data_IF_511529192575
#
_entry.id   IF_511529192575
#
_cell.length_a   1.000
_cell.length_b   1.000
_cell.length_c   1.000
_cell.angle_alpha   90.00
_cell.angle_beta   90.00
_cell.angle_gamma   90.00
#
_symmetry.space_group_name_H-M   'P 1'
#
loop_
_entity.id
_entity.type
_entity.pdbx_description
1 polymer ?
#
# COMPACT_ATOMS: atom_id res chain seq x y z
N UNK A 1 -21.32 8.63 19.11
CA UNK A 1 -21.46 8.58 16.89
C UNK A 1 -21.72 7.15 16.93
N UNK A 2 -22.19 7.22 15.52
CA UNK A 2 -22.50 5.78 14.99
C UNK A 2 -22.09 5.04 14.16
N UNK A 3 -21.20 4.04 14.70
CA UNK A 3 -20.17 3.52 14.08
C UNK A 3 -19.18 2.89 15.26
N UNK A 4 -18.61 2.02 14.47
CA UNK A 4 -17.46 0.85 15.75
C UNK A 4 -16.30 2.02 15.95
N UNK A 5 -16.08 2.87 15.30
CA UNK A 5 -14.52 4.09 15.65
C UNK A 5 -13.75 2.93 15.18
N UNK A 6 -12.43 3.50 16.29
CA UNK A 6 -12.44 4.79 16.50
C UNK A 6 -12.02 6.15 15.18
N UNK A 7 -12.87 6.92 16.26
CA UNK A 7 -13.25 8.40 15.54
C UNK A 7 -12.33 9.41 16.21
N UNK A 8 -12.07 10.62 15.56
CA UNK A 8 -11.81 11.87 15.99
C UNK A 8 -12.50 12.70 15.37
N UNK A 9 -13.27 13.91 16.06
CA UNK A 9 -14.05 14.76 15.05
C UNK A 9 -13.96 16.08 15.50
N UNK A 10 -13.28 17.14 14.82
CA UNK A 10 -13.36 18.55 14.69
C UNK A 10 -14.57 19.19 14.57
N UNK A 11 -15.33 20.06 15.74
CA UNK A 11 -16.09 20.74 15.84
C UNK A 11 -16.36 21.93 15.85
N UNK A 12 -16.90 22.64 14.71
CA UNK A 12 -16.78 24.34 14.52
C UNK A 12 -17.66 25.08 15.67
N UNK A 13 -17.29 25.58 16.60
CA UNK A 13 -17.87 26.07 17.61
C UNK A 13 -19.39 27.25 17.40
N UNK A 14 -20.32 27.26 17.91
CA UNK A 14 -21.34 27.75 17.07
C UNK A 14 -21.12 29.76 17.18
N UNK A 15 -20.21 30.13 17.76
CA UNK A 15 -20.03 31.46 18.11
C UNK A 15 -19.12 32.20 17.09
N UNK A 16 -18.53 31.01 16.09
CA UNK A 16 -17.38 31.34 14.70
C UNK A 16 -18.53 30.70 14.10
N UNK A 17 -18.88 30.13 14.06
CA UNK A 17 -19.79 29.80 12.60
C UNK A 17 -21.12 31.30 11.91
N UNK A 18 -21.05 32.23 12.67
CA UNK A 18 -21.62 33.31 12.27
C UNK A 18 -20.79 34.52 11.08
N UNK A 19 -19.37 33.60 11.44
CA UNK A 19 -18.26 34.89 10.61
C UNK A 19 -17.94 34.05 9.24
N UNK A 20 -18.87 33.04 8.84
CA UNK A 20 -18.14 32.57 7.68
C UNK A 20 -19.40 31.93 6.71
N UNK A 21 -19.26 32.05 5.07
CA UNK A 21 -20.26 31.31 4.55
C UNK A 21 -19.42 30.18 3.79
N UNK A 22 -18.29 29.58 4.26
CA UNK A 22 -18.17 28.25 3.34
C UNK A 22 -19.29 27.28 3.53
N UNK A 23 -20.18 27.10 5.03
CA UNK A 23 -20.97 26.06 4.83
C UNK A 23 -22.09 25.96 4.05
N UNK A 24 -22.46 27.75 3.84
CA UNK A 24 -23.53 27.85 2.22
C UNK A 24 -23.13 27.73 0.94
N UNK A 25 -21.74 27.79 0.94
CA UNK A 25 -20.75 27.43 -0.18
C UNK A 25 -20.76 26.01 -0.61
N UNK A 26 -20.58 25.13 0.25
CA UNK A 26 -20.32 23.87 0.15
C UNK A 26 -21.33 23.35 0.19
N UNK A 27 -22.69 23.67 0.49
CA UNK A 27 -23.66 22.95 0.32
C UNK A 27 -24.25 23.33 -1.14
N UNK A 28 -24.31 24.85 -1.57
CA UNK A 28 -24.69 25.16 -2.75
C UNK A 28 -23.77 24.27 -3.90
N UNK A 29 -22.66 23.95 -3.58
CA UNK A 29 -21.70 23.35 -4.87
C UNK A 29 -22.15 21.81 -4.26
N UNK A 30 -23.22 21.08 -3.33
CA UNK A 30 -23.15 19.63 -3.54
C UNK A 30 -22.01 19.04 -2.83
N UNK A 31 -21.12 19.61 -1.57
CA UNK A 31 -19.40 19.22 -1.38
C UNK A 31 -20.05 18.68 0.10
N UNK A 32 -21.16 19.29 0.52
CA UNK A 32 -21.09 19.39 1.85
C UNK A 32 -20.60 17.57 3.05
N UNK A 33 -21.20 17.00 2.08
CA UNK A 33 -20.66 15.60 2.38
C UNK A 33 -19.22 15.36 2.97
N UNK A 34 -18.17 16.08 1.88
CA UNK A 34 -16.94 15.83 1.61
C UNK A 34 -16.31 17.32 2.74
N UNK A 35 -16.92 18.21 2.85
CA UNK A 35 -16.56 19.14 4.06
C UNK A 35 -17.02 18.50 5.77
N UNK A 36 -18.01 17.77 5.54
CA UNK A 36 -18.22 16.81 7.01
C UNK A 36 -17.17 15.37 7.06
N UNK A 37 -17.32 15.25 5.96
CA UNK A 37 -15.53 14.04 5.55
C UNK A 37 -14.38 14.56 6.49
N UNK A 38 -14.45 15.86 5.60
CA UNK A 38 -12.72 17.02 6.43
C UNK A 38 -12.51 17.30 7.66
N UNK A 39 -13.85 16.82 8.63
CA UNK A 39 -14.08 17.09 10.28
C UNK A 39 -13.73 16.19 10.97
N UNK A 40 -13.96 15.04 10.14
CA UNK A 40 -13.47 13.99 10.76
C UNK A 40 -12.39 12.48 10.57
N UNK A 41 -11.74 12.85 11.01
CA UNK A 41 -10.53 11.53 11.43
C UNK A 41 -10.83 10.26 12.17
N UNK A 42 -10.71 8.65 11.10
CA UNK A 42 -10.87 7.43 11.28
C UNK A 42 -9.54 7.20 11.89
N UNK A 43 -9.93 5.61 12.52
CA UNK A 43 -8.77 4.81 12.79
C UNK A 43 -8.29 5.28 14.06
N UNK A 44 -8.04 6.08 14.80
CA UNK A 44 -7.49 6.63 15.30
C UNK A 44 -8.50 7.75 16.45
N UNK A 45 -8.33 7.10 18.24
CA UNK A 45 -8.56 8.40 19.13
C UNK A 45 -7.56 9.32 19.52
N UNK A 46 -7.77 10.30 18.72
CA UNK A 46 -6.45 11.52 18.93
C UNK A 46 -6.75 12.46 19.94
N UNK A 47 -6.10 12.27 21.07
CA UNK A 47 -5.88 13.62 22.35
C UNK A 47 -4.98 14.79 21.94
N UNK A 48 -5.11 15.32 22.70
CA UNK A 48 -3.96 17.09 22.43
C UNK A 48 -2.81 16.43 22.12
N UNK A 49 -2.51 15.59 23.09
CA UNK A 49 -1.08 14.94 22.96
C UNK A 49 -0.51 14.23 22.19
N UNK A 50 -1.57 13.39 21.62
CA UNK A 50 -1.67 12.46 20.10
C UNK A 50 -1.45 13.70 18.71
N UNK A 51 -1.64 14.67 19.45
CA UNK A 51 -2.03 15.55 18.15
C UNK A 51 -0.97 16.93 18.12
N UNK A 52 -0.43 16.79 19.07
CA UNK A 52 1.51 17.58 18.77
C UNK A 52 2.48 16.58 18.48
N UNK A 53 2.07 15.38 18.53
CA UNK A 53 3.02 14.70 17.79
C UNK A 53 2.90 14.21 16.57
N UNK A 54 2.30 14.83 15.64
CA UNK A 54 1.95 14.77 13.98
C UNK A 54 1.92 15.73 13.35
N UNK A 55 2.79 15.74 12.43
CA UNK A 55 3.21 16.90 11.60
C UNK A 55 1.46 17.43 10.78
N UNK A 56 1.08 15.62 10.55
CA UNK A 56 -0.05 15.46 9.11
C UNK A 56 -1.21 14.79 9.79
N UNK A 57 -2.11 14.72 9.49
CA UNK A 57 -3.62 13.46 10.14
C UNK A 57 -4.65 13.33 8.82
N UNK A 58 -4.40 12.31 8.32
CA UNK A 58 -5.61 12.08 6.91
C UNK A 58 -6.98 12.03 6.99
N UNK A 59 -7.74 13.02 7.37
CA UNK A 59 -8.79 13.02 7.16
C UNK A 59 -9.90 11.91 6.90
N UNK A 60 -11.47 11.56 6.81
CA UNK A 60 -12.37 10.59 6.26
C UNK A 60 -11.91 10.99 4.87
N UNK A 61 -11.82 12.46 4.10
CA UNK A 61 -12.20 12.18 3.10
C UNK A 61 -10.66 12.55 2.08
N UNK A 62 -10.04 11.90 2.84
CA UNK A 62 -8.43 11.65 1.91
C UNK A 62 -7.63 12.70 2.54
N UNK A 63 -7.95 13.96 2.61
CA UNK A 63 -7.12 15.12 2.23
C UNK A 63 -6.35 15.46 3.87
N UNK A 64 -5.42 15.93 3.74
CA UNK A 64 -4.97 16.00 5.27
C UNK A 64 -5.07 16.99 5.50
N UNK A 65 -5.06 17.16 6.72
CA UNK A 65 -5.02 18.18 7.88
C UNK A 65 -3.91 18.58 8.41
N UNK A 66 -3.31 19.80 8.40
CA UNK A 66 -1.65 20.00 8.83
C UNK A 66 -1.91 20.07 10.72
N UNK A 67 -0.98 19.95 11.04
CA UNK A 67 -1.32 20.06 12.44
C UNK A 67 0.14 21.04 12.95
N UNK A 68 -0.24 21.98 13.85
CA UNK A 68 1.12 22.51 14.06
C UNK A 68 0.44 23.28 15.54
N UNK A 69 1.82 23.97 16.45
CA UNK A 69 1.67 24.56 17.91
C UNK A 69 2.03 25.81 17.66
N UNK A 70 1.23 26.71 17.66
CA UNK A 70 1.51 28.02 18.47
C UNK A 70 1.40 28.52 19.86
N UNK A 71 1.89 28.90 20.41
CA UNK A 71 1.74 29.68 21.51
C UNK A 71 0.52 28.99 23.06
N UNK A 72 1.15 27.53 23.04
CA UNK A 72 0.89 26.54 23.36
C UNK A 72 -0.44 26.65 22.91
N UNK A 73 -0.60 26.48 21.94
CA UNK A 73 -2.33 25.92 21.37
C UNK A 73 -2.18 25.10 19.96
N UNK A 74 -2.91 24.39 20.21
CA UNK A 74 -3.04 23.33 18.69
C UNK A 74 -3.82 24.32 17.57
N UNK A 75 -3.48 23.89 17.14
CA UNK A 75 -3.65 24.72 15.09
C UNK A 75 -3.75 23.93 13.98
N UNK A 76 -5.03 23.66 13.59
CA UNK A 76 -5.14 22.79 12.31
C UNK A 76 -5.29 23.53 10.85
N UNK A 77 -4.65 23.48 10.24
CA UNK A 77 -4.28 23.98 8.83
C UNK A 77 -3.29 25.42 9.06
N UNK A 78 -2.84 25.26 10.03
CA UNK A 78 -2.41 26.66 10.35
C UNK A 78 -3.23 28.21 10.73
N UNK A 79 -4.68 28.18 10.80
CA UNK A 79 -5.80 28.96 10.27
C UNK A 79 -6.60 28.95 11.81
N UNK A 80 -6.85 27.65 12.09
CA UNK A 80 -8.08 26.88 12.61
C UNK A 80 -7.73 26.37 13.48
N UNK A 81 -8.18 27.37 15.23
CA UNK A 81 -7.18 26.86 16.53
C UNK A 81 -8.16 25.85 17.46
N UNK A 82 -7.57 24.67 17.94
CA UNK A 82 -8.55 23.94 18.66
C UNK A 82 -8.58 25.27 20.49
N UNK A 83 -10.25 24.96 20.29
CA UNK A 83 -10.25 25.81 22.05
C UNK A 83 -10.87 24.92 22.85
N UNK A 84 -11.51 23.54 22.84
CA UNK A 84 -11.63 22.50 23.61
C UNK A 84 -11.66 21.24 22.97
N UNK A 85 -10.55 20.45 23.85
CA UNK A 85 -9.95 19.53 23.67
C UNK A 85 -10.13 17.80 24.33
N UNK A 86 -10.08 16.98 24.06
CA UNK A 86 -10.20 15.67 24.71
C UNK A 86 -11.65 15.21 25.22
N UNK A 87 -12.60 15.68 24.48
CA UNK A 87 -14.01 15.41 24.81
C UNK A 87 -14.43 13.77 24.38
N UNK A 88 -14.06 13.08 25.06
CA UNK A 88 -14.02 11.86 24.79
C UNK A 88 -15.65 11.06 25.20
N UNK A 89 -15.34 9.68 24.34
CA UNK A 89 -16.52 9.63 23.71
C UNK A 89 -16.27 7.88 23.88
N UNK A 90 -17.35 6.70 24.10
CA UNK A 90 -16.96 5.28 23.70
C UNK A 90 -16.05 5.23 22.64
N UNK A 91 -16.76 5.79 21.27
CA UNK A 91 -16.05 5.36 20.08
C UNK A 91 -15.16 6.08 18.84
N UNK A 92 -14.68 7.54 20.17
CA UNK A 92 -14.07 8.43 19.78
C UNK A 92 -13.89 9.82 20.83
N UNK A 93 -13.19 10.28 20.13
CA UNK A 93 -12.53 11.99 20.87
C UNK A 93 -13.42 13.15 19.78
N UNK A 94 -13.99 13.88 20.20
CA UNK A 94 -14.41 15.43 20.05
C UNK A 94 -13.33 16.75 20.19
N UNK A 95 -13.00 17.42 19.59
CA UNK A 95 -12.18 18.89 19.68
C UNK A 95 -12.76 19.92 19.48
N UNK A 96 -13.43 21.10 20.26
CA UNK A 96 -13.85 21.81 19.45
C UNK A 96 -13.59 23.05 18.77
N UNK A 97 -13.49 23.83 17.64
CA UNK A 97 -12.41 24.65 16.84
C UNK A 97 -13.58 25.72 16.62
N UNK A 98 -12.26 27.14 16.04
CA UNK A 98 -12.71 28.02 16.07
C UNK A 98 -13.23 28.99 14.76
N UNK A 99 -13.29 27.81 14.12
CA UNK A 99 -13.46 28.08 12.21
C UNK A 99 -14.20 26.40 11.53
N UNK A 100 -14.07 26.92 10.35
CA UNK A 100 -14.51 25.22 9.55
C UNK A 100 -13.46 24.97 8.72
N UNK A 101 -13.47 23.48 9.00
CA UNK A 101 -12.03 23.26 8.45
C UNK A 101 -12.73 22.79 6.68
N UNK A 102 -11.75 23.54 5.52
CA UNK A 102 -11.96 23.30 4.30
C UNK A 102 -10.71 22.59 3.44
N UNK A 103 -10.79 22.15 3.07
CA UNK A 103 -9.33 21.01 2.06
C UNK A 103 -9.00 22.13 0.84
N UNK A 104 -8.09 22.93 1.29
CA UNK A 104 -7.62 23.92 0.23
C UNK A 104 -7.71 23.39 -1.28
N UNK A 105 -7.46 22.28 -1.80
CA UNK A 105 -7.57 21.85 -2.91
C UNK A 105 -8.88 22.23 -3.37
N UNK A 106 -9.72 21.81 -2.91
CA UNK A 106 -11.65 21.93 -3.00
C UNK A 106 -12.12 23.20 -3.06
N UNK A 107 -11.13 24.33 -2.23
CA UNK A 107 -11.54 25.88 -2.04
C UNK A 107 -11.04 26.78 -3.58
N UNK A 108 -10.38 25.82 -4.24
CA UNK A 108 -10.02 26.52 -5.53
C UNK A 108 -10.32 26.22 -6.66
N UNK A 109 -10.82 24.63 -6.53
CA UNK A 109 -10.73 23.53 -7.83
C UNK A 109 -12.36 23.00 -8.12
N UNK A 110 -13.00 23.73 -9.37
CA UNK A 110 -14.42 23.12 -10.44
C UNK A 110 -14.34 22.04 -10.07
N UNK A 111 -13.75 21.11 -8.80
CA UNK A 111 -13.91 19.81 -8.75
C UNK A 111 -15.72 19.11 -8.28
N UNK A 112 -16.63 19.28 -9.26
CA UNK A 112 -18.27 19.11 -9.01
C UNK A 112 -18.32 17.79 -8.00
N UNK A 113 -18.83 17.76 -6.87
CA UNK A 113 -19.25 16.78 -5.52
C UNK A 113 -20.27 15.58 -6.15
N UNK A 114 -21.18 16.50 -7.24
CA UNK A 114 -21.91 15.16 -8.01
C UNK A 114 -20.88 14.73 -9.38
N UNK A 115 -20.46 13.50 -9.18
CA UNK A 115 -19.95 12.67 -10.06
C UNK A 115 -20.55 11.48 -10.50
N UNK A 116 -21.29 10.94 -9.22
CA UNK A 116 -22.16 9.86 -9.26
C UNK A 116 -23.00 9.32 -10.50
N UNK A 117 -23.15 10.33 -11.32
CA UNK A 117 -23.89 9.98 -12.38
C UNK A 117 -22.94 9.71 -13.92
N UNK A 118 -21.25 10.10 -13.67
CA UNK A 118 -19.97 10.20 -14.78
C UNK A 118 -19.90 8.57 -14.67
N UNK A 119 -19.48 7.98 -16.01
CA UNK A 119 -18.71 6.70 -16.19
C UNK A 119 -17.39 6.90 -15.50
N UNK A 120 -16.70 5.63 -15.26
CA UNK A 120 -15.89 4.90 -14.62
C UNK A 120 -14.55 5.94 -15.39
N UNK A 121 -14.28 6.14 -16.84
CA UNK A 121 -13.48 6.52 -17.51
C UNK A 121 -13.42 8.06 -17.64
N UNK A 122 -14.17 8.67 -17.13
CA UNK A 122 -14.44 10.28 -16.73
C UNK A 122 -14.13 10.63 -15.97
N UNK A 123 -14.68 9.89 -14.90
CA UNK A 123 -14.13 10.20 -13.38
C UNK A 123 -12.19 9.52 -12.83
N UNK A 124 -11.99 8.51 -13.58
CA UNK A 124 -10.64 8.56 -13.21
C UNK A 124 -9.60 9.14 -14.41
N UNK A 125 -10.00 9.70 -15.24
CA UNK A 125 -8.99 10.58 -16.12
C UNK A 125 -9.54 12.18 -15.36
N UNK A 126 -10.44 12.52 -15.22
CA UNK A 126 -10.82 13.99 -14.03
C UNK A 126 -10.11 13.36 -13.01
N UNK A 127 -9.58 12.67 -12.19
CA UNK A 127 -8.69 12.70 -10.79
C UNK A 127 -7.42 12.18 -11.21
N UNK A 128 -7.19 12.24 -12.63
CA UNK A 128 -5.29 11.62 -12.67
C UNK A 128 -4.79 10.60 -12.71
N UNK A 129 -6.05 9.05 -13.46
CA UNK A 129 -5.70 7.84 -13.54
C UNK A 129 -5.34 7.64 -14.84
N UNK A 130 -5.12 8.48 -15.63
CA UNK A 130 -4.98 8.18 -16.61
C UNK A 130 -4.25 6.82 -17.95
N UNK A 131 -3.36 6.37 -16.79
CA UNK A 131 -2.71 4.85 -17.37
C UNK A 131 -4.08 3.64 -16.89
N UNK A 132 -4.65 3.93 -15.61
CA UNK A 132 -5.40 2.76 -15.19
C UNK A 132 -6.70 2.57 -16.40
N UNK A 133 -6.94 4.01 -16.68
CA UNK A 133 -8.25 4.57 -17.61
C UNK A 133 -8.14 3.56 -18.94
N UNK A 134 -6.54 3.97 -19.51
CA UNK A 134 -6.01 3.41 -20.50
C UNK A 134 -6.20 2.28 -20.62
N UNK A 135 -5.75 1.62 -19.09
CA UNK A 135 -5.41 0.01 -19.34
C UNK A 135 -6.77 -0.61 -19.25
N UNK A 136 -7.83 -0.01 -18.53
CA UNK A 136 -9.02 -0.54 -18.88
C UNK A 136 -9.80 -0.79 -20.17
N UNK A 137 -9.38 0.29 -20.93
CA UNK A 137 -10.24 0.55 -22.41
C UNK A 137 -9.24 -0.57 -23.26
N UNK A 138 -7.87 -0.70 -23.49
CA UNK A 138 -7.40 -1.65 -23.88
C UNK A 138 -7.32 -3.06 -23.41
N UNK A 139 -7.89 -3.61 -22.23
CA UNK A 139 -7.95 -4.89 -21.77
C UNK A 139 -9.37 -5.35 -22.05
N UNK A 140 -10.56 -4.26 -22.61
CA UNK A 140 -11.63 -4.70 -22.51
C UNK A 140 -12.92 -4.65 -20.97
N UNK A 141 -12.00 -4.79 -20.08
CA UNK A 141 -13.12 -5.08 -18.90
C UNK A 141 -13.89 -3.82 -18.66
N UNK A 142 -14.11 -2.97 -19.13
CA UNK A 142 -15.40 -2.20 -19.05
C UNK A 142 -16.49 -2.61 -19.80
N UNK A 143 -16.33 -3.34 -20.30
CA UNK A 143 -17.55 -4.67 -20.64
C UNK A 143 -18.19 -5.54 -19.24
N UNK A 144 -17.56 -5.60 -18.58
CA UNK A 144 -17.58 -6.67 -17.09
C UNK A 144 -17.71 -5.56 -16.00
N UNK A 145 -17.42 -4.21 -16.28
CA UNK A 145 -17.87 -3.10 -15.55
C UNK A 145 -19.33 -2.37 -15.51
N UNK A 146 -19.63 -2.65 -16.93
CA UNK A 146 -21.16 -2.17 -17.37
C UNK A 146 -22.15 -3.34 -17.27
N UNK A 147 -22.28 -4.61 -16.75
CA UNK A 147 -22.13 -5.62 -16.70
C UNK A 147 -23.34 -5.27 -15.21
N UNK A 148 -24.52 -5.42 -15.53
CA UNK A 148 -25.69 -5.10 -13.92
C UNK A 148 -25.27 -6.32 -12.95
N UNK A 149 -24.86 -7.59 -13.12
CA UNK A 149 -24.41 -8.50 -13.00
C UNK A 149 -23.61 -8.37 -11.81
N UNK A 150 -22.81 -7.61 -11.72
CA UNK A 150 -21.36 -7.14 -10.90
C UNK A 150 -21.82 -5.84 -10.17
N UNK A 151 -22.85 -5.20 -10.05
CA UNK A 151 -22.88 -3.83 -9.55
C UNK A 151 -23.29 -4.28 -8.12
N UNK A 152 -23.60 -2.95 -7.18
CA UNK A 152 -22.26 -2.25 -7.53
C UNK A 152 -20.54 -2.44 -7.06
N UNK A 153 -19.77 -1.75 -7.81
CA UNK A 153 -18.06 -2.23 -7.80
C UNK A 153 -17.21 -1.16 -6.15
N UNK A 154 -16.63 -1.74 -6.03
CA UNK A 154 -15.82 -0.95 -5.02
C UNK A 154 -14.11 -1.03 -6.05
N UNK A 155 -13.66 -0.05 -6.30
CA UNK A 155 -12.78 -0.33 -6.68
C UNK A 155 -11.07 -0.05 -5.69
N UNK A 156 -9.99 0.09 -6.64
CA UNK A 156 -9.17 0.36 -6.02
C UNK A 156 -8.04 0.94 -7.52
N UNK A 157 -7.59 2.19 -7.76
CA UNK A 157 -6.77 2.96 -8.47
C UNK A 157 -5.33 2.89 -8.37
N UNK A 158 -4.28 2.50 -8.70
CA UNK A 158 -2.87 3.23 -8.56
C UNK A 158 -3.13 4.30 -9.64
N UNK A 159 -2.48 4.95 -8.95
CA UNK A 159 -2.29 6.39 -9.35
C UNK A 159 -0.88 5.99 -10.53
N UNK A 160 -1.13 6.68 -11.58
CA UNK A 160 -0.28 7.42 -12.58
C UNK A 160 1.47 6.97 -12.06
N UNK A 161 1.70 7.88 -10.63
CA UNK A 161 2.96 7.48 -10.16
C UNK A 161 3.28 6.14 -9.84
N UNK A 162 2.05 5.24 -9.13
CA UNK A 162 2.03 3.69 -8.81
C UNK A 162 2.81 2.64 -10.01
N UNK A 163 1.77 3.28 -11.00
CA UNK A 163 2.46 2.57 -12.55
C UNK A 163 3.69 2.88 -12.98
N UNK A 164 4.37 4.06 -12.94
CA UNK A 164 5.62 4.65 -13.48
C UNK A 164 6.76 4.39 -12.31
N UNK A 165 6.98 4.14 -10.87
CA UNK A 165 7.55 4.03 -10.46
C UNK A 165 7.65 2.22 -10.37
N UNK A 166 7.34 1.46 -11.24
CA UNK A 166 7.31 0.14 -10.82
C UNK A 166 8.98 -0.05 -11.95
N UNK A 167 10.04 -1.45 -11.67
CA UNK A 167 10.74 -1.96 -12.06
C UNK A 167 10.28 -1.63 -13.80
N UNK A 168 11.37 -1.05 -14.61
CA UNK A 168 11.76 -1.12 -15.75
C UNK A 168 11.17 -2.48 -16.61
N UNK A 169 12.05 -3.90 -16.08
CA UNK A 169 11.48 -5.10 -16.55
C UNK A 169 10.00 -5.56 -15.95
N UNK A 170 9.27 -5.56 -15.07
CA UNK A 170 8.14 -5.45 -15.00
C UNK A 170 7.38 -4.55 -15.53
N UNK A 171 7.55 -3.36 -15.65
CA UNK A 171 6.60 -2.54 -16.38
C UNK A 171 7.12 -3.16 -18.39
N UNK A 172 8.05 -3.41 -18.74
CA UNK A 172 8.23 -3.87 -20.18
C UNK A 172 7.67 -5.47 -20.01
N UNK A 173 7.19 -6.11 -19.26
CA UNK A 173 6.75 -7.52 -18.85
C UNK A 173 5.21 -7.39 -18.54
N UNK A 174 4.57 -6.53 -17.67
CA UNK A 174 3.30 -5.68 -17.87
C UNK A 174 2.33 -5.49 -18.66
N UNK A 175 3.69 -4.51 -19.38
CA UNK A 175 2.91 -3.88 -20.75
C UNK A 175 2.89 -5.20 -22.45
N UNK A 176 3.81 -6.02 -21.89
CA UNK A 176 4.10 -6.92 -23.45
C UNK A 176 2.36 -7.43 -23.98
N UNK A 177 2.17 -7.53 -25.24
CA UNK A 177 1.59 -7.83 -26.22
C UNK A 177 0.92 -9.19 -25.36
N UNK A 178 2.00 -10.22 -25.23
CA UNK A 178 1.84 -11.64 -25.25
C UNK A 178 1.14 -11.90 -23.03
N UNK A 179 1.42 -10.97 -22.57
CA UNK A 179 1.01 -10.47 -21.31
C UNK A 179 -0.37 -10.07 -21.07
N UNK A 180 -1.29 -9.84 -21.88
CA UNK A 180 -2.40 -9.29 -21.74
C UNK A 180 -3.42 -9.58 -20.88
N UNK A 181 -3.27 -10.47 -20.96
CA UNK A 181 -4.18 -11.94 -20.21
C UNK A 181 -3.92 -11.85 -18.28
N UNK A 182 -2.36 -11.81 -18.26
CA UNK A 182 -1.46 -11.04 -16.36
C UNK A 182 -1.77 -9.81 -16.49
N UNK A 183 -1.70 -8.86 -17.35
CA UNK A 183 -2.66 -7.28 -17.09
C UNK A 183 -3.76 -7.69 -16.56
N UNK A 184 -4.69 -8.00 -17.68
CA UNK A 184 -6.72 -7.67 -17.06
C UNK A 184 -6.13 -8.74 -15.68
N UNK A 185 -5.36 -9.71 -15.34
CA UNK A 185 -5.52 -10.44 -14.07
C UNK A 185 -4.90 -9.21 -12.74
N UNK A 186 -4.06 -8.74 -13.28
CA UNK A 186 -3.67 -7.35 -12.12
C UNK A 186 -4.76 -6.80 -12.03
N UNK A 187 -5.80 -6.19 -12.98
CA UNK A 187 -6.71 -5.43 -13.34
C UNK A 187 -8.22 -5.89 -12.43
N UNK A 188 -8.37 -7.03 -12.50
CA UNK A 188 -9.14 -7.70 -11.61
C UNK A 188 -9.08 -7.72 -10.21
N UNK A 189 -7.53 -8.00 -9.72
CA UNK A 189 -6.87 -7.75 -8.58
C UNK A 189 -7.59 -7.05 -7.86
N UNK A 190 -8.18 -5.69 -8.78
CA UNK A 190 -7.85 -4.19 -8.31
C UNK A 190 -9.40 -3.90 -7.97
N UNK A 191 -10.59 -5.03 -8.63
CA UNK A 191 -11.79 -4.86 -8.81
C UNK A 191 -12.71 -5.71 -7.28
N UNK A 192 -13.55 -4.99 -6.68
CA UNK A 192 -14.22 -6.07 -5.86
C UNK A 192 -15.64 -5.52 -6.53
N UNK A 193 -16.64 -6.68 -6.79
CA UNK A 193 -17.56 -6.29 -7.21
C UNK A 193 -19.39 -6.93 -6.18
N UNK A 194 -20.50 -6.60 -6.45
CA UNK A 194 -21.23 -6.73 -5.78
C UNK A 194 -21.63 -5.89 -4.37
N UNK A 195 -20.75 -5.21 -4.44
CA UNK A 195 -20.71 -4.36 -2.64
C UNK A 195 -19.69 -2.77 -3.54
N UNK A 196 -20.99 -1.74 -2.62
CA UNK A 196 -20.40 -0.38 -2.34
C UNK A 196 -19.33 -0.13 -1.28
N UNK A 197 -18.25 -0.35 -0.80
CA UNK A 197 -17.60 -0.25 0.55
C UNK A 197 -17.41 1.52 0.50
N UNK A 198 -17.78 2.21 1.69
CA UNK A 198 -17.45 3.32 2.25
C UNK A 198 -15.75 3.44 2.89
N UNK A 199 -15.61 4.51 2.44
CA UNK A 199 -14.02 4.30 3.77
C UNK A 199 -13.99 3.94 5.00
N UNK A 200 -15.14 4.70 5.59
CA UNK A 200 -15.44 4.56 7.14
C UNK A 200 -15.86 2.91 7.25
N UNK A 201 -16.06 2.54 6.65
CA UNK A 201 -16.38 1.12 6.44
C UNK A 201 -15.83 -0.46 6.24
N UNK A 202 -14.58 -0.18 5.20
CA UNK A 202 -13.71 -0.62 4.59
C UNK A 202 -12.29 -1.36 6.14
N UNK A 203 -12.17 -1.15 6.96
CA UNK A 203 -11.23 -1.45 8.17
C UNK A 203 -12.15 -2.23 8.86
N UNK A 204 -13.81 -2.01 8.80
CA UNK A 204 -15.20 -2.55 9.52
C UNK A 204 -14.80 -4.03 8.85
N UNK A 205 -14.32 -4.60 8.10
CA UNK A 205 -14.71 -5.61 6.95
C UNK A 205 -13.25 -6.64 7.37
N UNK A 206 -13.03 -7.76 7.34
CA UNK A 206 -11.81 -8.77 7.38
C UNK A 206 -11.26 -8.90 6.04
N UNK A 207 -12.34 -9.40 4.69
CA UNK A 207 -11.22 -8.90 3.64
C UNK A 207 -12.20 -9.11 2.31
N UNK A 208 -11.90 -8.40 1.35
CA UNK A 208 -12.96 -8.36 0.24
C UNK A 208 -12.61 -9.66 -0.63
N UNK A 209 -13.18 -9.92 -1.81
CA UNK A 209 -12.44 -11.00 -2.61
C UNK A 209 -12.89 -10.51 -4.12
N UNK A 210 -11.86 -10.08 -4.59
CA UNK A 210 -11.59 -9.50 -5.91
C UNK A 210 -11.91 -10.29 -7.14
N UNK A 211 -12.48 -9.62 -8.06
CA UNK A 211 -13.01 -10.32 -9.33
C UNK A 211 -11.23 -11.37 -10.30
N UNK A 212 -10.15 -10.96 -9.37
CA UNK A 212 -9.24 -12.37 -10.01
C UNK A 212 -9.83 -13.26 -9.14
N UNK A 213 -9.90 -13.25 -8.15
CA UNK A 213 -10.64 -14.06 -7.24
C UNK A 213 -9.78 -14.41 -5.63
N UNK A 214 -8.71 -13.85 -5.50
CA UNK A 214 -7.90 -13.45 -4.07
C UNK A 214 -8.28 -12.31 -3.65
N UNK A 215 -8.32 -12.46 -2.17
CA UNK A 215 -8.88 -11.63 -1.40
C UNK A 215 -7.97 -10.42 -0.73
N UNK A 216 -8.49 -9.32 -0.54
CA UNK A 216 -8.03 -8.27 -0.12
C UNK A 216 -8.04 -7.47 1.35
N UNK A 217 -7.40 -7.12 2.24
CA UNK A 217 -7.37 -7.04 3.10
C UNK A 217 -7.35 -5.18 3.99
N UNK A 218 -7.99 -4.45 4.65
CA UNK A 218 -7.82 -3.60 4.93
C UNK A 218 -7.83 -2.55 6.38
N UNK A 219 -7.03 -2.15 6.49
CA UNK A 219 -6.23 -1.59 8.09
C UNK A 219 -5.97 -0.33 8.40
N UNK A 220 -5.81 0.24 9.47
CA UNK A 220 -5.67 1.32 9.81
C UNK A 220 -4.27 1.68 9.90
N UNK A 221 -3.52 2.66 9.50
CA UNK A 221 -2.09 2.63 9.45
C UNK A 221 -2.07 2.97 10.96
N UNK A 222 -0.75 2.30 11.26
CA UNK A 222 -0.10 2.38 12.74
C UNK A 222 1.07 3.88 12.73
N UNK A 223 1.44 4.60 11.79
CA UNK A 223 2.62 5.58 11.80
C UNK A 223 1.64 6.91 11.44
N UNK A 224 0.76 6.30 10.71
CA UNK A 224 0.11 8.22 10.24
C UNK A 224 -1.20 8.02 10.67
N UNK A 225 -1.62 9.24 11.21
CA UNK A 225 -3.13 9.15 12.03
C UNK A 225 -4.36 9.23 10.46
N UNK A 226 -5.33 8.22 10.73
CA UNK A 226 -6.39 7.94 9.84
C UNK A 226 -6.16 7.49 8.20
N UNK A 227 -4.80 7.06 8.21
CA UNK A 227 -3.94 6.34 6.74
C UNK A 227 -5.09 5.23 6.86
N UNK A 228 -5.32 5.02 5.58
CA UNK A 228 -5.77 3.13 5.35
C UNK A 228 -5.12 2.14 4.62
N UNK A 229 -4.06 1.64 5.29
CA UNK A 229 -3.57 0.15 4.32
C UNK A 229 -4.18 -0.53 3.82
N UNK A 230 -3.81 -1.12 2.76
CA UNK A 230 -4.15 -2.17 1.58
C UNK A 230 -3.52 -3.12 1.43
N UNK A 231 -3.70 -4.68 1.86
CA UNK A 231 -3.03 -5.82 1.49
C UNK A 231 -1.67 -6.07 2.75
N UNK A 232 -2.09 -6.16 4.14
CA UNK A 232 -1.55 -6.00 5.13
C UNK A 232 -0.17 -4.77 5.08
N UNK A 233 -0.35 -4.14 4.26
CA UNK A 233 0.85 -2.99 3.80
C UNK A 233 1.34 -2.51 2.67
N UNK A 234 1.06 -3.71 1.88
CA UNK A 234 1.59 -3.81 0.23
C UNK A 234 0.65 -2.25 -0.54
N UNK A 235 0.11 -1.55 -0.19
CA UNK A 235 -0.30 -0.12 -0.20
C UNK A 235 -1.02 0.79 0.78
N UNK A 236 -1.30 1.96 0.07
CA UNK A 236 -2.01 2.87 0.88
C UNK A 236 -2.85 3.33 0.35
N UNK A 237 -3.93 3.88 1.09
CA UNK A 237 -5.05 4.20 -0.11
C UNK A 237 -4.86 6.36 0.38
N UNK A 238 -4.59 6.53 -1.07
CA UNK A 238 -4.22 8.34 -0.91
C UNK A 238 -5.47 9.35 -1.54
N UNK A 239 -6.14 8.20 -1.98
CA UNK A 239 -7.65 9.33 -2.47
C UNK A 239 -8.61 8.28 -1.97
N UNK A 240 -9.64 9.31 -2.43
CA UNK A 240 -10.98 8.07 -1.47
C UNK A 240 -12.55 8.91 -2.36
N UNK A 241 -12.88 8.30 -2.33
CA UNK A 241 -14.77 8.43 -2.63
C UNK A 241 -14.81 9.08 -3.32
N UNK A 242 -13.84 8.40 -4.69
CA UNK A 242 -14.13 8.90 -6.14
C UNK A 242 -14.96 8.01 -6.78
N UNK A 243 -16.42 8.10 -6.63
CA UNK A 243 -17.91 7.96 -6.89
C UNK A 243 -18.08 8.30 -7.98
N UNK A 244 -18.55 6.99 -8.67
CA UNK A 244 -19.00 7.12 -10.60
C UNK A 244 -20.00 5.76 -10.60
N UNK A 245 -20.89 6.06 -11.36
CA UNK A 245 -22.37 5.23 -11.88
C UNK A 245 -22.45 4.03 -11.57
N UNK A 246 -21.58 3.14 -11.58
CA UNK A 246 -21.46 1.84 -11.04
C UNK A 246 -21.10 1.41 -9.91
N UNK A 247 -20.47 2.12 -9.17
CA UNK A 247 -19.50 2.10 -7.87
C UNK A 247 -18.77 3.04 -7.06
N UNK A 248 -17.83 2.71 -6.22
CA UNK A 248 -16.70 4.16 -5.73
C UNK A 248 -15.61 3.33 -6.02
N UNK A 249 -14.75 4.27 -6.04
CA UNK A 249 -13.31 3.99 -6.22
C UNK A 249 -11.97 4.82 -4.83
N UNK A 250 -11.17 4.30 -4.87
CA UNK A 250 -9.93 4.67 -3.79
C UNK A 250 -8.61 4.39 -4.63
N UNK A 251 -8.06 5.88 -4.67
CA UNK A 251 -6.76 6.02 -5.10
C UNK A 251 -5.71 5.11 -4.05
N UNK A 252 -4.89 4.21 -4.99
CA UNK A 252 -3.44 3.83 -4.40
C UNK A 252 -2.05 4.11 -4.82
N UNK A 253 -1.72 4.19 -3.88
CA UNK A 253 0.44 4.52 -4.29
C UNK A 253 0.83 3.57 -4.55
N UNK A 254 0.42 2.40 -4.89
CA UNK A 254 1.12 0.73 -5.21
C UNK A 254 0.09 0.32 -6.14
N UNK A 255 0.49 -0.13 -7.14
CA UNK A 255 -0.15 -1.38 -7.76
C UNK A 255 0.28 -2.54 -6.96
N UNK A 256 -1.37 -3.12 -6.74
CA UNK A 256 -1.50 -4.86 -5.70
C UNK A 256 -0.99 -5.65 -6.49
N UNK A 257 0.18 -6.66 -6.08
CA UNK A 257 0.00 -8.04 -7.23
C UNK A 257 -0.44 -8.99 -6.86
N UNK A 258 -1.66 -9.41 -7.38
CA UNK A 258 -2.20 -10.51 -6.98
C UNK A 258 -1.21 -12.18 -6.75
N UNK A 259 -1.52 -12.86 -5.71
CA UNK A 259 -1.18 -14.13 -5.52
C UNK A 259 -1.14 -14.82 -7.16
N UNK A 260 -0.14 -15.87 -7.13
CA UNK A 260 0.04 -16.25 -8.80
C UNK A 260 0.17 -15.62 -10.09
N UNK A 261 0.17 -14.35 -9.69
CA UNK A 261 0.92 -13.12 -10.77
C UNK A 261 1.72 -13.15 -10.31
N UNK A 262 2.68 -12.81 -9.30
CA UNK A 262 4.05 -12.39 -9.13
C UNK A 262 4.81 -13.65 -9.34
N UNK A 263 6.12 -13.15 -9.21
CA UNK A 263 7.43 -14.21 -9.78
C UNK A 263 7.69 -14.69 -8.03
N UNK A 264 7.21 -15.05 -7.40
CA UNK A 264 7.70 -15.70 -6.34
C UNK A 264 8.60 -16.96 -7.11
N UNK A 265 9.65 -16.71 -7.48
CA UNK A 265 10.92 -17.76 -7.59
C UNK A 265 11.51 -17.92 -5.69
N UNK A 266 10.74 -18.91 -5.25
CA UNK A 266 10.87 -19.17 -3.65
C UNK A 266 12.44 -19.50 -3.40
N UNK A 267 13.16 -19.20 -2.65
CA UNK A 267 14.24 -19.36 -2.30
C UNK A 267 14.03 -20.47 -1.85
N UNK A 268 15.21 -21.66 -2.89
CA UNK A 268 14.85 -23.01 -2.21
C UNK A 268 15.75 -23.65 -1.16
N UNK A 269 14.98 -23.48 -0.30
CA UNK A 269 15.53 -24.49 1.38
C UNK A 269 15.32 -25.62 0.83
N UNK A 270 17.09 -26.13 0.73
CA UNK A 270 17.62 -27.19 0.55
C UNK A 270 17.58 -28.20 2.08
N UNK A 271 16.68 -28.64 2.24
CA UNK A 271 16.39 -29.28 4.05
C UNK A 271 17.08 -30.74 3.61
N UNK A 272 18.00 -30.52 3.94
CA UNK A 272 19.19 -31.97 4.30
C UNK A 272 18.51 -33.17 5.20
N UNK A 273 17.85 -33.91 4.46
CA UNK A 273 16.96 -34.96 5.43
C UNK A 273 18.81 -36.42 5.72
N UNK A 274 19.24 -35.76 7.10
CA UNK A 274 20.20 -36.68 8.07
C UNK A 274 19.24 -37.70 8.22
N UNK A 275 19.58 -38.53 7.31
CA UNK A 275 18.79 -39.84 7.79
C UNK A 275 19.88 -41.00 8.83
N UNK A 276 19.51 -40.71 10.59
CA UNK A 276 20.80 -41.45 11.52
C UNK A 276 20.28 -42.86 11.27
N UNK A 277 21.35 -43.90 11.13
CA UNK A 277 21.62 -44.80 11.49
C UNK A 277 21.79 -45.76 12.39
N UNK A 278 20.49 -46.10 13.58
CA UNK A 278 20.88 -46.44 14.61
C UNK A 278 21.14 -47.67 14.96
N UNK A 279 21.91 -48.27 15.85
CA UNK A 279 22.50 -49.66 16.14
C UNK A 279 21.99 -50.06 17.06
N UNK A 280 21.41 -51.35 17.15
CA UNK A 280 21.17 -52.61 18.31
C UNK A 280 20.45 -53.57 17.57
N UNK A 281 21.45 -54.39 18.24
CA UNK A 281 21.37 -55.61 18.03
C UNK A 281 21.16 -56.46 18.99
N UNK A 282 20.73 -57.92 19.70
CA UNK A 282 20.64 -59.41 18.59
C UNK A 282 19.45 -59.68 18.37
N UNK A 283 19.35 -60.92 18.13
CA UNK A 283 19.37 -62.09 17.93
C UNK A 283 19.25 -63.64 16.68
N UNK A 284 19.46 -64.68 17.14
CA UNK A 284 19.36 -66.13 16.56
C UNK A 284 17.47 -66.25 16.28
N UNK A 285 17.31 -67.00 15.34
CA UNK A 285 17.70 -68.70 14.86
C UNK A 285 17.60 -69.18 13.45
N UNK A 286 18.19 -70.60 13.45
CA UNK A 286 18.55 -70.90 12.65
C UNK A 286 17.54 -71.58 11.15
N UNK A 287 18.30 -70.84 10.13
CA UNK A 287 18.16 -71.68 8.72
C UNK A 287 17.46 -73.39 7.98
N UNK A 288 17.20 -73.59 6.89
CA UNK A 288 17.77 -73.25 6.10
C UNK A 288 17.07 -73.11 4.43
N UNK A 289 17.81 -72.42 3.20
CA UNK A 289 17.83 -73.19 1.74
C UNK A 289 16.29 -73.30 1.08
N UNK A 290 16.09 -72.34 0.12
CA UNK A 290 16.15 -72.82 -1.44
C UNK A 290 15.94 -71.34 -2.32
N UNK A 291 16.60 -71.30 -3.25
CA UNK A 291 16.88 -70.35 -4.49
C UNK A 291 16.37 -70.76 -5.42
N UNK A 292 15.20 -70.50 -6.42
CA UNK A 292 15.88 -70.37 -7.81
C UNK A 292 15.27 -68.47 -8.52
N UNK A 293 16.23 -68.62 -9.25
CA UNK A 293 16.38 -66.62 -9.59
C UNK A 293 15.01 -66.68 -10.57
N UNK A 294 14.46 -65.78 -10.29
CA UNK A 294 14.02 -65.20 -11.91
C UNK A 294 13.88 -63.28 -11.72
N UNK A 295 14.25 -62.53 -12.89
CA UNK A 295 14.31 -61.30 -12.58
C UNK A 295 12.87 -61.04 -13.67
N UNK A 296 12.61 -59.91 -13.14
CA UNK A 296 11.39 -59.13 -14.13
C UNK A 296 10.96 -58.02 -13.30
N UNK A 297 11.79 -56.80 -13.98
CA UNK A 297 11.96 -55.56 -14.26
C UNK A 297 10.24 -54.69 -14.35
N UNK A 298 9.75 -54.46 -13.42
CA UNK A 298 8.65 -53.11 -13.70
C UNK A 298 9.16 -52.03 -12.92
N UNK A 299 9.74 -51.13 -14.50
CA UNK A 299 9.66 -49.94 -14.69
C UNK A 299 8.27 -48.85 -15.21
N UNK A 300 8.26 -48.31 -13.80
CA UNK A 300 7.08 -47.67 -13.89
C UNK A 300 7.07 -45.93 -14.29
N UNK A 301 6.29 -46.47 -16.01
CA UNK A 301 6.42 -45.33 -17.19
C UNK A 301 5.63 -43.86 -16.82
N UNK A 302 5.96 -42.71 -15.84
CA UNK A 302 5.76 -41.24 -15.91
C UNK A 302 6.02 -40.66 -17.27
N UNK A 303 4.72 -40.35 -17.56
CA UNK A 303 5.20 -39.27 -18.79
C UNK A 303 5.49 -37.73 -18.60
N UNK A 304 6.69 -37.41 -18.15
CA UNK A 304 6.48 -35.72 -18.09
C UNK A 304 7.02 -35.50 -19.66
N UNK A 305 6.32 -34.13 -19.93
CA UNK A 305 6.55 -33.44 -21.39
C UNK A 305 7.32 -32.21 -20.45
N UNK A 306 8.15 -32.07 -21.55
CA UNK A 306 9.18 -31.02 -20.90
C UNK A 306 8.94 -29.63 -20.81
N UNK A 307 8.44 -29.11 -19.85
CA UNK A 307 8.65 -27.62 -19.51
C UNK A 307 9.56 -26.64 -20.14
N UNK A 308 10.10 -26.43 -21.09
CA UNK A 308 11.34 -25.39 -20.89
C UNK A 308 10.92 -23.98 -20.28
N UNK A 309 11.49 -23.03 -20.00
CA UNK A 309 12.57 -23.53 -19.42
C UNK A 309 13.34 -21.93 -19.36
N UNK A 310 13.68 -21.89 -17.61
CA UNK A 310 14.59 -20.44 -17.37
C UNK A 310 15.93 -20.34 -17.71
N UNK A 311 16.35 -19.27 -19.03
CA UNK A 311 17.28 -19.00 -19.85
C UNK A 311 18.51 -18.97 -18.45
N UNK A 312 19.27 -19.70 -18.36
CA UNK A 312 20.68 -19.72 -18.09
C UNK A 312 21.77 -19.37 -19.24
N UNK A 313 22.31 -17.75 -18.76
CA UNK A 313 23.28 -17.15 -19.80
C UNK A 313 24.27 -16.47 -19.22
N UNK A 314 25.26 -17.08 -18.19
CA UNK A 314 26.49 -16.71 -17.65
C UNK A 314 27.37 -17.36 -18.53
N UNK A 315 28.65 -16.93 -19.46
CA UNK A 315 30.05 -17.27 -19.40
C UNK A 315 30.52 -17.52 -18.30
N UNK A 316 31.40 -18.82 -18.70
CA UNK A 316 32.48 -19.29 -17.66
C UNK A 316 33.71 -17.88 -17.45
N UNK A 317 34.02 -17.81 -16.13
CA UNK A 317 35.57 -17.69 -16.25
C UNK A 317 36.61 -18.01 -15.45
N UNK A 318 37.87 -17.94 -16.34
CA UNK A 318 39.09 -19.05 -16.05
C UNK A 318 39.37 -19.07 -14.33
N UNK A 319 39.37 -20.38 -13.75
CA UNK A 319 40.24 -20.38 -12.13
C UNK A 319 41.83 -19.80 -12.58
N UNK A 320 42.14 -18.94 -11.72
CA UNK A 320 43.54 -18.97 -11.25
C UNK A 320 43.74 -19.71 -9.55
N UNK A 321 44.92 -20.43 -9.35
CA UNK A 321 45.11 -21.27 -7.97
C UNK A 321 45.29 -20.39 -7.48
N UNK A 322 45.83 -20.74 -6.04
CA UNK A 322 46.49 -20.48 -4.95
C UNK A 322 48.15 -20.57 -4.98
N UNK A 323 49.01 -19.57 -4.85
CA UNK A 323 50.29 -19.85 -4.30
C UNK A 323 50.87 -18.97 -3.47
N UNK A 324 51.56 -19.23 -2.18
CA UNK A 324 52.05 -18.37 -1.26
C UNK A 324 53.30 -19.64 -0.87
N UNK A 325 54.32 -19.43 0.18
CA UNK A 325 54.72 -17.82 0.09
C UNK A 325 56.36 -17.50 -0.33
N UNK A 326 56.36 -16.44 0.17
CA UNK A 326 58.21 -16.52 0.96
C UNK A 326 57.88 -14.93 1.61
N UNK A 327 59.57 -14.78 2.54
CA UNK A 327 59.21 -13.76 3.71
C UNK A 327 60.65 -13.35 3.97
N UNK A 328 60.73 -11.66 4.05
CA UNK A 328 62.35 -11.43 4.68
C UNK A 328 61.92 -10.10 4.92
N UNK A 329 62.81 -9.52 6.21
CA UNK A 329 62.65 -8.43 7.12
C UNK A 329 62.76 -7.15 6.67
N UNK A 330 63.01 -5.99 7.58
CA UNK A 330 64.21 -5.08 7.64
C UNK A 330 63.79 -3.91 6.79
N UNK A 331 64.17 -2.54 7.73
CA UNK A 331 64.12 -1.98 9.01
C UNK A 331 64.06 -0.07 8.74
N UNK A 332 63.77 0.80 9.98
CA UNK A 332 63.96 1.49 9.95
C UNK A 332 63.13 3.12 9.10
N UNK A 333 62.51 3.97 9.83
CA UNK A 333 62.63 4.54 10.72
C UNK A 333 62.68 6.41 10.98
N UNK A 334 61.99 6.56 12.23
CA UNK A 334 62.15 7.55 12.82
C UNK A 334 61.82 9.54 12.19
N UNK A 335 60.86 9.87 12.86
CA UNK A 335 60.90 11.69 13.20
C UNK A 335 59.72 12.07 12.23
N UNK A 336 59.32 13.32 12.71
CA UNK A 336 58.69 14.08 13.66
C UNK A 336 58.67 15.59 13.41
N UNK A 337 58.13 16.16 14.33
CA UNK A 337 57.70 17.67 14.10
C UNK A 337 56.78 18.33 12.69
N UNK A 338 55.23 18.99 12.92
CA UNK A 338 55.12 20.16 13.92
C UNK A 338 55.03 21.42 13.95
N UNK A 339 53.87 21.91 14.66
CA UNK A 339 53.93 23.40 15.04
C UNK A 339 52.74 24.25 14.07
N UNK A 340 52.26 25.27 14.98
CA UNK A 340 51.29 25.92 14.27
C UNK A 340 50.52 26.02 12.77
N UNK A 341 49.54 26.32 12.82
CA UNK A 341 48.42 27.17 13.67
C UNK A 341 48.62 29.40 13.23
N UNK A 342 47.59 29.19 12.77
CA UNK A 342 47.56 31.10 13.20
C UNK A 342 46.17 31.29 12.11
N UNK A 343 45.18 32.04 13.04
CA UNK A 343 43.63 32.35 12.93
C UNK A 343 44.05 34.35 12.61
N UNK A 344 43.12 34.62 12.27
CA UNK A 344 42.56 36.12 12.78
C UNK A 344 41.57 36.79 11.74
N UNK A 345 40.18 36.52 12.36
CA UNK A 345 38.70 37.55 12.02
C UNK A 345 39.39 39.32 11.13
N UNK A 346 38.03 39.23 10.77
CA UNK A 346 37.37 40.40 10.88
C UNK A 346 36.54 40.82 9.30
N UNK A 347 35.27 40.97 8.79
CA UNK A 347 33.59 41.49 10.11
C UNK A 347 33.87 42.89 9.95
N UNK A 348 32.87 43.15 9.02
CA UNK A 348 32.00 44.83 9.18
C UNK A 348 32.59 46.00 8.99
N UNK A 349 32.44 47.01 8.21
CA UNK A 349 31.91 47.87 8.32
C UNK A 349 30.82 47.99 7.02
#
# INVERSE_FOLDING_TARGET
MVGKGPYTIFVPHADYLQKTTTFAEWEKAGCIKDLLRYHTVICQMLLSDDLESQDSITALSGHKIRVSVKENSLYLNDEVKIIESDITRENGVIHFIDGILAPYDLQHHSIPCNQSEKTIIEVAEAHGYNIYSKLLKETGLLNLVNNTLHQPFTMLWPTDEAFNSLPAEMQQWLYHKDHRSKLSAYLKGHMVRDIKVLASKLTELSSLRTLHGSTISFSCSKTNAGDIVVDNGNAKIVQRYMEFNVGIAYGTDHLLEPPDLGSRCDEFQTVEISHSLDQGSPTLDLWPSTIPRYASNWSTQTSEAPSMGCNQHAKPRPLQSMEKPFSTELVRGAKNVGSAALDKKKTFS
#
